data_IF_725971310422
#
_entry.id   IF_725971310422
#
_cell.length_a   1.000
_cell.length_b   1.000
_cell.length_c   1.000
_cell.angle_alpha   90.00
_cell.angle_beta   90.00
_cell.angle_gamma   90.00
#
_symmetry.space_group_name_H-M   'P 1'
#
loop_
_entity.id
_entity.type
_entity.pdbx_description
1 polymer ?
#
# COMPACT_ATOMS: atom_id res chain seq x y z
N UNK A 1 8.74 33.56 -34.21
CA UNK A 1 8.49 32.61 -33.75
C UNK A 1 8.90 32.28 -32.27
N UNK A 2 7.65 32.72 -31.37
CA UNK A 2 7.39 32.94 -30.14
C UNK A 2 7.29 31.49 -30.12
N UNK A 3 8.61 30.71 -28.73
CA UNK A 3 8.69 29.69 -27.78
C UNK A 3 7.28 29.71 -26.97
N UNK A 4 6.34 28.61 -27.23
CA UNK A 4 6.04 27.93 -25.98
C UNK A 4 6.29 27.57 -25.08
N UNK A 5 6.03 27.87 -23.31
CA UNK A 5 6.65 27.68 -22.16
C UNK A 5 6.77 26.24 -22.23
N UNK A 6 7.40 25.72 -21.94
CA UNK A 6 7.11 24.09 -21.19
C UNK A 6 6.29 23.85 -19.98
N UNK A 7 4.81 23.09 -20.55
CA UNK A 7 4.26 23.18 -19.38
C UNK A 7 4.67 21.96 -18.44
N UNK A 8 5.50 22.49 -17.30
CA UNK A 8 5.80 21.68 -16.51
C UNK A 8 3.78 21.61 -15.67
N UNK A 9 3.65 20.10 -15.52
CA UNK A 9 2.42 19.88 -14.73
C UNK A 9 2.57 20.47 -13.37
N UNK A 10 1.85 21.68 -12.70
CA UNK A 10 2.22 21.90 -11.89
C UNK A 10 1.77 20.53 -10.44
N UNK A 11 2.54 20.76 -10.20
CA UNK A 11 1.94 19.31 -9.16
C UNK A 11 0.88 19.90 -8.10
N UNK A 12 -0.01 19.37 -7.54
CA UNK A 12 -0.99 19.40 -6.88
C UNK A 12 -0.87 20.06 -5.53
N UNK A 13 -1.53 20.24 -5.52
CA UNK A 13 -1.67 21.52 -4.15
C UNK A 13 -1.03 21.00 -2.97
N UNK A 14 -0.31 20.78 -2.07
CA UNK A 14 0.43 20.56 -0.90
C UNK A 14 1.18 19.14 -1.12
N UNK A 15 1.42 19.26 -2.49
CA UNK A 15 2.17 17.93 -3.07
C UNK A 15 3.31 18.47 -3.12
N UNK A 16 4.73 18.10 -1.79
CA UNK A 16 6.06 17.90 -2.50
C UNK A 16 6.64 16.93 -2.62
N UNK A 17 8.02 16.42 -2.72
CA UNK A 17 8.70 15.60 -3.14
C UNK A 17 9.95 15.88 -2.22
N UNK A 18 10.67 14.95 -0.78
CA UNK A 18 11.66 15.11 -0.38
C UNK A 18 12.47 13.88 -0.13
N UNK A 19 13.58 14.23 -0.50
CA UNK A 19 14.92 13.10 -0.79
C UNK A 19 15.68 12.69 0.60
N UNK A 20 14.90 11.39 1.28
CA UNK A 20 15.88 11.29 2.34
C UNK A 20 16.33 9.73 2.02
N UNK A 21 17.06 8.82 2.92
CA UNK A 21 17.78 7.99 2.73
C UNK A 21 17.55 6.83 1.88
N UNK A 22 16.29 6.72 1.40
CA UNK A 22 15.28 5.56 0.54
C UNK A 22 15.11 6.21 -0.76
N UNK A 23 15.28 7.28 -0.79
CA UNK A 23 15.12 8.19 -2.42
C UNK A 23 14.00 9.20 -2.15
N UNK A 24 13.21 9.82 -3.25
CA UNK A 24 12.27 10.89 -3.02
C UNK A 24 10.89 10.31 -2.83
N UNK A 25 10.28 10.84 -1.43
CA UNK A 25 9.23 10.60 -0.66
C UNK A 25 8.15 11.78 -0.45
N UNK A 26 6.89 11.18 -0.95
CA UNK A 26 5.78 12.43 -1.30
C UNK A 26 6.16 12.84 0.04
N UNK A 27 6.03 14.14 0.43
CA UNK A 27 5.71 15.02 1.65
C UNK A 27 4.80 16.45 1.23
N UNK A 28 4.17 16.41 2.88
CA UNK A 28 2.75 17.71 3.08
C UNK A 28 4.45 19.21 2.32
N UNK A 29 3.76 19.76 1.83
CA UNK A 29 4.14 21.21 1.46
C UNK A 29 3.56 21.97 1.88
N UNK A 30 1.89 21.80 2.23
CA UNK A 30 1.25 22.93 3.54
C UNK A 30 0.64 22.08 4.20
N UNK A 31 -0.07 22.34 5.59
CA UNK A 31 -1.03 21.25 6.16
C UNK A 31 -2.17 22.04 6.01
N UNK A 32 -3.22 20.86 5.68
CA UNK A 32 -4.63 21.47 5.45
C UNK A 32 -5.51 22.23 6.12
N UNK A 33 -6.20 23.02 5.48
CA UNK A 33 -6.76 24.25 6.47
C UNK A 33 -7.98 23.76 7.32
N UNK A 34 -7.61 23.85 8.97
CA UNK A 34 -8.31 23.84 9.59
C UNK A 34 -10.07 24.49 9.44
N UNK A 35 -10.09 25.52 9.22
CA UNK A 35 -11.06 26.36 9.03
C UNK A 35 -11.86 25.86 7.68
N UNK A 36 -11.46 25.20 6.72
CA UNK A 36 -11.82 24.52 5.56
C UNK A 36 -12.43 22.94 5.99
N UNK A 37 -11.36 22.67 7.11
CA UNK A 37 -12.42 21.09 7.68
C UNK A 37 -13.58 20.94 9.02
N UNK A 38 -13.56 22.27 9.03
CA UNK A 38 -14.43 22.85 10.20
C UNK A 38 -15.77 22.94 9.68
N UNK A 39 -15.06 23.83 8.65
CA UNK A 39 -16.81 24.19 7.78
C UNK A 39 -16.99 22.53 6.83
N UNK A 40 -16.55 22.04 6.28
CA UNK A 40 -17.31 21.09 5.92
C UNK A 40 -17.96 20.07 6.58
N UNK A 41 -16.89 19.63 7.80
CA UNK A 41 -17.55 18.62 9.19
C UNK A 41 -18.85 19.64 9.15
N UNK A 42 -19.28 20.44 9.34
CA UNK A 42 -20.75 21.42 10.41
C UNK A 42 -21.71 21.24 8.86
N UNK A 43 -20.90 21.17 7.71
CA UNK A 43 -22.01 20.64 6.40
C UNK A 43 -22.11 19.60 6.24
N UNK A 44 -21.29 18.27 6.65
CA UNK A 44 -21.70 16.89 6.05
C UNK A 44 -22.36 16.56 7.38
N UNK A 45 -21.76 16.82 8.55
CA UNK A 45 -22.72 16.28 9.59
C UNK A 45 -23.89 16.68 10.36
N UNK A 46 -24.34 17.95 9.78
CA UNK A 46 -25.67 18.79 10.21
C UNK A 46 -25.47 18.99 11.71
N UNK A 47 -23.79 19.83 11.95
CA UNK A 47 -23.57 19.97 13.41
C UNK A 47 -23.25 21.32 13.58
N UNK A 48 -23.60 22.54 13.84
CA UNK A 48 -23.33 24.10 13.68
C UNK A 48 -22.29 24.06 15.01
N UNK A 49 -22.64 23.21 16.14
CA UNK A 49 -21.29 23.64 17.17
C UNK A 49 -20.78 22.05 16.89
N UNK A 50 -19.04 22.26 16.99
CA UNK A 50 -18.17 20.92 16.56
C UNK A 50 -17.01 21.72 17.25
N UNK A 51 -15.85 21.00 17.34
CA UNK A 51 -14.47 21.38 17.68
C UNK A 51 -13.99 20.40 16.68
N UNK A 52 -12.54 20.91 16.53
CA UNK A 52 -11.45 20.07 15.63
C UNK A 52 -10.26 19.90 16.25
N UNK A 53 -10.21 18.82 16.31
CA UNK A 53 -8.34 19.06 16.76
C UNK A 53 -7.19 17.70 15.72
N UNK A 54 -6.61 18.06 15.63
CA UNK A 54 -5.53 16.77 14.87
C UNK A 54 -4.84 15.93 15.92
N UNK A 55 -4.74 15.00 15.64
CA UNK A 55 -5.10 13.43 16.22
C UNK A 55 -3.42 12.94 15.93
N UNK A 56 -3.25 12.62 14.24
CA UNK A 56 -2.49 11.92 13.90
C UNK A 56 -2.20 12.12 12.81
N UNK A 57 -0.94 11.50 11.39
CA UNK A 57 -0.43 11.98 10.40
C UNK A 57 0.59 11.42 9.85
N UNK A 58 0.73 10.70 8.97
CA UNK A 58 1.73 9.83 8.19
C UNK A 58 2.44 10.57 7.01
N UNK A 59 3.33 10.20 6.31
CA UNK A 59 3.10 10.90 4.65
C UNK A 59 2.55 10.98 3.81
N UNK A 60 1.50 10.29 3.80
CA UNK A 60 0.32 10.54 3.28
C UNK A 60 -1.12 10.88 3.59
N UNK A 61 -1.54 10.54 4.79
CA UNK A 61 -2.60 11.18 5.21
C UNK A 61 -2.09 11.94 7.24
N UNK A 62 -3.48 12.78 6.70
CA UNK A 62 -3.80 13.74 8.07
C UNK A 62 -4.38 13.64 8.48
N UNK A 63 -5.04 13.05 10.06
CA UNK A 63 -6.13 12.87 10.75
C UNK A 63 -6.50 13.69 11.52
N UNK A 64 -7.57 14.28 11.99
CA UNK A 64 -8.25 15.29 12.46
C UNK A 64 -9.52 14.61 13.73
N UNK A 65 -10.17 15.11 14.43
CA UNK A 65 -10.88 14.21 15.40
C UNK A 65 -11.76 15.74 15.40
N UNK A 66 -13.10 14.98 14.93
CA UNK A 66 -14.18 16.20 14.81
C UNK A 66 -15.09 15.68 16.69
N UNK A 67 -15.10 16.37 17.18
CA UNK A 67 -15.70 16.25 18.45
C UNK A 67 -17.53 17.14 18.26
N UNK A 68 -18.53 16.44 17.92
CA UNK A 68 -19.92 17.27 18.03
C UNK A 68 -20.44 17.13 19.76
N UNK A 69 -20.82 18.23 20.74
CA UNK A 69 -21.41 18.08 21.64
C UNK A 69 -22.12 17.05 21.71
N UNK A 70 -22.97 16.10 22.61
CA UNK A 70 -23.83 15.95 22.99
C UNK A 70 -24.96 15.95 24.39
N UNK A 71 -26.22 15.99 24.08
CA UNK A 71 -26.69 15.75 25.06
C UNK A 71 -26.22 15.43 26.07
N UNK A 72 -25.42 13.80 25.79
CA UNK A 72 -25.51 12.27 26.88
C UNK A 72 -23.53 13.31 26.84
N UNK A 73 -23.69 13.67 27.74
CA UNK A 73 -21.88 14.08 28.37
C UNK A 73 -21.21 12.93 28.38
N UNK A 74 -21.72 11.04 28.72
CA UNK A 74 -20.80 9.75 28.91
C UNK A 74 -20.58 9.72 27.46
N UNK A 75 -20.92 10.19 26.47
CA UNK A 75 -20.56 9.77 25.07
C UNK A 75 -21.03 11.28 23.78
N UNK A 76 -19.29 11.66 24.21
CA UNK A 76 -19.60 12.57 22.83
C UNK A 76 -19.56 12.19 21.46
N UNK A 77 -20.49 12.39 20.39
CA UNK A 77 -20.28 11.79 19.27
C UNK A 77 -18.86 12.79 18.56
N UNK A 78 -18.05 11.67 18.32
CA UNK A 78 -16.84 12.04 17.78
C UNK A 78 -16.41 11.01 16.25
N UNK A 79 -16.19 11.59 15.28
CA UNK A 79 -15.93 11.72 13.78
C UNK A 79 -13.97 11.39 13.53
N UNK A 80 -13.98 11.15 12.66
CA UNK A 80 -12.89 11.11 12.08
C UNK A 80 -12.85 12.24 10.55
N UNK A 81 -12.13 12.78 10.39
CA UNK A 81 -11.36 13.60 9.37
C UNK A 81 -9.85 13.30 8.90
N UNK A 82 -10.03 13.04 7.74
CA UNK A 82 -8.50 12.35 6.55
C UNK A 82 -8.72 13.05 5.93
N UNK A 83 -7.30 13.56 5.39
CA UNK A 83 -6.77 14.50 4.45
C UNK A 83 -5.73 13.67 3.75
N UNK A 84 -5.97 13.28 2.65
CA UNK A 84 -5.00 12.46 1.99
C UNK A 84 -4.47 13.10 0.46
N UNK A 85 -3.35 13.13 0.94
CA UNK A 85 -2.05 13.58 -0.03
C UNK A 85 -2.76 13.24 -1.57
N UNK A 86 -2.53 14.06 -2.43
CA UNK A 86 -2.79 13.91 -4.11
C UNK A 86 -2.42 13.43 -4.38
N UNK A 87 -1.08 11.91 -4.50
CA UNK A 87 -0.25 11.43 -5.13
C UNK A 87 -0.61 10.54 -6.12
N UNK A 88 -1.67 10.18 -6.55
CA UNK A 88 -2.62 8.87 -7.28
C UNK A 88 -4.36 9.45 -6.57
N UNK A 89 -5.07 10.73 -7.33
CA UNK A 89 -6.61 11.20 -6.77
C UNK A 89 -7.16 10.16 -7.14
N UNK A 90 -8.55 9.95 -6.64
CA UNK A 90 -9.53 9.41 -7.06
C UNK A 90 -9.41 8.03 -6.74
N UNK A 91 -8.43 7.66 -6.16
CA UNK A 91 -8.35 5.80 -5.72
C UNK A 91 -8.24 5.23 -4.78
N UNK A 92 -8.75 5.93 -3.63
CA UNK A 92 -8.74 5.52 -2.38
C UNK A 92 -9.86 5.03 -1.53
N UNK A 93 -10.12 3.62 -1.14
CA UNK A 93 -11.28 2.89 -0.73
C UNK A 93 -10.64 3.33 1.19
N UNK A 94 -12.36 3.70 1.35
CA UNK A 94 -12.78 3.67 2.83
C UNK A 94 -13.48 2.25 3.46
N UNK A 95 -13.72 2.11 4.60
CA UNK A 95 -14.44 0.71 4.96
C UNK A 95 -15.06 1.12 6.80
N UNK A 96 -15.07 2.28 6.99
CA UNK A 96 -15.66 2.69 8.05
C UNK A 96 -17.02 3.74 7.18
N UNK A 97 -17.76 3.52 8.11
CA UNK A 97 -19.32 4.27 7.92
C UNK A 97 -18.76 5.84 7.07
N UNK A 98 -18.70 5.89 6.21
CA UNK A 98 -18.70 7.37 5.52
C UNK A 98 -19.24 8.14 5.79
N UNK A 99 -19.29 9.06 6.25
CA UNK A 99 -20.41 10.19 6.34
C UNK A 99 -20.25 11.30 4.78
N UNK A 100 -19.24 11.79 4.34
CA UNK A 100 -18.78 12.41 3.39
C UNK A 100 -17.26 12.30 2.56
N UNK A 101 -17.21 12.59 1.80
CA UNK A 101 -15.63 12.88 1.13
C UNK A 101 -15.55 13.57 -0.33
N UNK A 102 -14.58 13.73 -0.53
CA UNK A 102 -14.31 14.43 -1.89
C UNK A 102 -13.28 13.49 -2.30
N UNK A 103 -12.71 12.60 -3.27
CA UNK A 103 -11.92 11.92 -4.12
C UNK A 103 -10.90 13.18 -4.89
N UNK A 104 -11.71 14.26 -5.26
CA UNK A 104 -11.06 15.49 -6.21
C UNK A 104 -9.87 16.12 -5.80
N UNK A 105 -9.47 17.16 -6.37
CA UNK A 105 -8.41 18.57 -5.46
C UNK A 105 -9.28 19.25 -6.25
N UNK A 106 -10.39 19.50 -6.60
CA UNK A 106 -10.84 20.88 -7.08
C UNK A 106 -11.87 20.88 -6.07
N UNK A 107 -11.34 21.06 -4.27
CA UNK A 107 -12.68 21.65 -3.41
C UNK A 107 -11.35 22.57 -2.58
N UNK A 108 -12.21 22.50 -1.52
CA UNK A 108 -11.34 24.07 -0.54
C UNK A 108 -10.45 23.73 0.03
N UNK A 109 -9.90 22.44 0.35
CA UNK A 109 -8.99 21.75 0.49
C UNK A 109 -7.32 21.60 -0.37
N UNK A 110 -8.14 21.19 -1.56
CA UNK A 110 -6.67 21.33 -2.64
C UNK A 110 -6.52 19.81 -2.87
N UNK A 111 -7.68 18.69 -2.14
CA UNK A 111 -6.81 17.28 -1.29
C UNK A 111 -7.79 16.79 -1.20
N UNK A 112 -7.86 15.23 -1.03
CA UNK A 112 -9.13 14.47 -1.04
C UNK A 112 -8.82 14.29 0.61
N UNK A 113 -10.40 14.21 0.86
CA UNK A 113 -10.86 14.55 2.30
C UNK A 113 -11.92 13.42 2.34
N UNK A 114 -12.18 12.90 3.44
CA UNK A 114 -13.23 11.60 4.16
C UNK A 114 -13.22 12.08 5.42
N UNK A 115 -14.70 12.29 5.56
CA UNK A 115 -15.16 12.10 7.13
C UNK A 115 -15.81 10.62 7.80
N UNK A 116 -15.64 10.21 8.05
CA UNK A 116 -15.78 8.71 8.76
C UNK A 116 -16.16 8.64 9.97
N UNK A 117 -17.20 7.27 10.27
CA UNK A 117 -17.14 6.62 12.40
C UNK A 117 -15.61 7.16 12.84
N UNK A 118 -15.53 7.54 14.10
CA UNK A 118 -14.25 7.32 14.93
C UNK A 118 -14.72 5.74 15.41
N UNK A 119 -14.32 4.72 15.02
CA UNK A 119 -13.75 3.31 16.07
C UNK A 119 -13.97 3.80 17.34
N UNK A 120 -14.76 2.96 17.43
CA UNK A 120 -14.30 2.94 19.11
C UNK A 120 -13.22 2.36 19.87
N UNK A 121 -12.94 2.25 21.13
CA UNK A 121 -11.48 1.41 22.12
C UNK A 121 -10.36 1.85 21.68
N UNK A 122 -8.89 1.23 21.83
CA UNK A 122 -8.03 1.72 22.21
C UNK A 122 -6.67 1.04 20.95
N UNK A 123 -5.71 1.93 20.59
CA UNK A 123 -4.83 1.37 19.99
C UNK A 123 -3.92 0.13 20.56
N UNK A 124 -4.21 -0.99 19.68
CA UNK A 124 -3.22 -2.16 20.34
C UNK A 124 -2.06 -1.93 20.31
N UNK A 125 -1.14 -1.42 19.74
CA UNK A 125 0.26 -1.20 19.90
C UNK A 125 0.24 -0.61 21.22
N UNK A 126 -0.20 0.56 21.55
CA UNK A 126 -0.22 1.24 22.71
C UNK A 126 -0.52 0.10 23.90
N UNK A 127 -1.90 -0.44 23.86
CA UNK A 127 -2.18 -1.62 24.56
C UNK A 127 -1.22 -2.57 25.11
N UNK A 128 -0.35 -3.00 24.06
CA UNK A 128 0.18 -4.37 23.73
C UNK A 128 1.46 -4.74 24.77
N UNK A 129 2.15 -3.39 25.18
CA UNK A 129 3.27 -3.90 26.05
C UNK A 129 2.57 -4.36 27.73
N UNK A 130 1.31 -3.76 28.28
CA UNK A 130 0.51 -4.33 29.30
C UNK A 130 -0.26 -5.17 29.20
N UNK A 131 -0.49 -6.07 27.90
CA UNK A 131 -1.19 -7.34 28.08
C UNK A 131 -0.35 -8.76 28.34
N UNK A 132 -0.97 -9.52 29.13
CA UNK A 132 -0.80 -10.89 29.47
C UNK A 132 -0.36 -11.76 27.92
N UNK A 133 0.24 -12.85 28.38
CA UNK A 133 0.33 -13.42 26.91
C UNK A 133 -1.01 -14.21 26.65
N UNK A 134 -1.79 -14.37 27.31
CA UNK A 134 -3.12 -15.14 27.48
C UNK A 134 -4.37 -13.98 26.80
N UNK A 135 -3.67 -12.92 26.85
CA UNK A 135 -4.88 -11.80 26.08
C UNK A 135 -4.18 -11.47 25.05
N UNK A 136 -2.91 -11.79 24.90
CA UNK A 136 -2.27 -11.28 23.10
C UNK A 136 -2.86 -13.04 22.53
N UNK A 137 -3.09 -13.97 23.18
CA UNK A 137 -3.47 -15.21 22.72
C UNK A 137 -4.83 -15.02 22.06
N UNK A 138 -5.87 -14.47 22.72
CA UNK A 138 -7.05 -14.24 22.45
C UNK A 138 -7.52 -12.85 21.09
N UNK A 139 -7.00 -11.77 21.56
CA UNK A 139 -6.89 -10.96 20.03
C UNK A 139 -6.31 -11.87 18.85
N UNK A 140 -5.27 -12.57 18.75
CA UNK A 140 -4.50 -13.04 17.94
C UNK A 140 -5.05 -14.24 17.56
N UNK A 141 -6.13 -15.06 18.51
CA UNK A 141 -6.80 -15.47 17.53
C UNK A 141 -7.58 -15.22 16.67
N UNK A 142 -8.62 -14.27 17.39
CA UNK A 142 -9.62 -13.22 16.70
C UNK A 142 -8.90 -12.63 15.43
N UNK A 143 -8.00 -12.27 15.19
CA UNK A 143 -7.31 -11.44 14.09
C UNK A 143 -6.81 -12.66 13.51
N UNK A 144 -6.76 -14.26 13.65
CA UNK A 144 -6.52 -15.47 12.57
C UNK A 144 -8.57 -15.69 11.84
N UNK A 145 -9.45 -15.84 13.04
CA UNK A 145 -10.74 -15.62 12.60
C UNK A 145 -11.28 -14.45 11.42
N UNK A 146 -10.93 -13.74 11.67
CA UNK A 146 -10.97 -12.40 10.82
C UNK A 146 -10.17 -12.37 9.42
N UNK A 147 -9.11 -12.67 9.09
CA UNK A 147 -8.45 -13.75 8.22
C UNK A 147 -8.93 -14.56 7.47
N UNK A 148 -9.19 -15.04 8.07
CA UNK A 148 -10.11 -16.73 7.68
C UNK A 148 -11.82 -16.22 6.70
N UNK A 149 -12.31 -15.64 7.59
CA UNK A 149 -13.32 -15.05 7.13
C UNK A 149 -13.65 -14.31 5.66
N UNK A 150 -12.34 -13.37 5.73
CA UNK A 150 -11.67 -12.43 4.13
C UNK A 150 -12.00 -13.59 3.42
N UNK A 151 -10.87 -14.19 3.21
CA UNK A 151 -10.42 -15.53 2.92
C UNK A 151 -11.81 -15.86 2.12
N UNK A 152 -12.78 -16.52 2.95
CA UNK A 152 -13.74 -17.17 2.57
C UNK A 152 -14.93 -16.32 2.17
N UNK A 153 -14.97 -15.58 2.85
CA UNK A 153 -15.74 -14.52 2.30
C UNK A 153 -16.07 -13.41 1.00
N UNK A 154 -14.89 -13.19 0.84
CA UNK A 154 -14.15 -12.10 -0.19
C UNK A 154 -13.06 -12.94 -1.10
N UNK A 155 -13.72 -13.39 -2.26
CA UNK A 155 -13.50 -14.28 -3.46
C UNK A 155 -13.00 -13.46 -4.61
N UNK A 156 -12.26 -13.29 -5.66
CA UNK A 156 -12.24 -12.24 -6.97
C UNK A 156 -11.44 -13.16 -8.06
N UNK A 157 -12.13 -12.86 -9.38
CA UNK A 157 -10.83 -13.51 -10.29
C UNK A 157 -10.23 -12.82 -10.98
N UNK A 158 -9.53 -11.23 -10.18
CA UNK A 158 -8.44 -10.53 -10.70
C UNK A 158 -7.61 -9.91 -9.62
N UNK A 159 -6.84 -9.73 -9.49
CA UNK A 159 -5.41 -9.01 -8.61
C UNK A 159 -5.87 -7.33 -9.19
N UNK A 160 -6.16 -6.65 -8.52
CA UNK A 160 -6.70 -5.14 -8.64
C UNK A 160 -6.96 -4.15 -7.53
N UNK A 161 -6.84 -3.13 -7.75
CA UNK A 161 -7.94 -2.52 -6.20
C UNK A 161 -9.11 -2.54 -6.55
N UNK A 162 -10.17 -2.35 -5.42
CA UNK A 162 -11.35 -2.30 -5.18
C UNK A 162 -12.05 -1.24 -5.60
N UNK A 163 -13.01 -0.83 -6.56
CA UNK A 163 -13.77 0.32 -6.27
C UNK A 163 -15.45 0.10 -6.54
N UNK A 164 -15.98 0.70 -6.33
CA UNK A 164 -18.01 1.17 -6.12
C UNK A 164 -18.27 1.48 -7.57
N UNK A 165 -19.08 0.62 -7.94
CA UNK A 165 -19.83 0.76 -9.56
C UNK A 165 -19.72 2.25 -9.33
N UNK A 166 -20.27 2.78 -8.92
CA UNK A 166 -21.31 3.85 -8.82
C UNK A 166 -20.43 5.22 -8.90
N UNK A 167 -19.16 5.09 -8.27
CA UNK A 167 -18.18 6.05 -8.09
C UNK A 167 -17.43 6.45 -9.70
N UNK A 168 -17.34 5.39 -10.50
CA UNK A 168 -16.64 5.26 -12.00
C UNK A 168 -17.24 5.94 -13.10
N UNK A 169 -16.44 6.51 -13.66
CA UNK A 169 -16.90 7.29 -15.24
C UNK A 169 -16.98 6.02 -16.04
N UNK A 170 -17.92 6.11 -17.25
CA UNK A 170 -18.29 4.72 -17.64
C UNK A 170 -16.67 4.63 -18.53
N UNK A 171 -15.63 5.75 -18.94
CA UNK A 171 -14.48 5.09 -19.69
C UNK A 171 -13.52 4.56 -18.45
N UNK A 172 -13.54 4.48 -16.90
CA UNK A 172 -13.06 3.96 -16.11
C UNK A 172 -13.64 2.76 -15.85
N UNK A 173 -14.93 1.80 -16.14
CA UNK A 173 -15.55 1.09 -16.21
C UNK A 173 -15.00 0.27 -16.98
N UNK A 174 -14.68 0.51 -18.55
CA UNK A 174 -14.47 -0.24 -19.33
C UNK A 174 -13.07 -0.88 -19.24
N UNK A 175 -12.35 -0.59 -18.27
CA UNK A 175 -10.91 -0.58 -17.60
C UNK A 175 -10.29 -1.80 -16.08
N UNK A 176 -12.33 -2.37 -16.04
CA UNK A 176 -12.06 -3.10 -14.71
C UNK A 176 -12.76 -4.29 -15.32
N UNK A 177 -12.57 -5.30 -14.25
CA UNK A 177 -13.43 -6.85 -14.23
C UNK A 177 -14.37 -6.34 -13.38
N UNK A 178 -15.52 -6.98 -13.42
CA UNK A 178 -16.50 -7.13 -12.49
C UNK A 178 -16.35 -8.59 -11.55
N UNK A 179 -16.94 -8.18 -10.61
CA UNK A 179 -16.73 -9.08 -9.16
C UNK A 179 -18.30 -9.58 -8.82
N UNK A 180 -18.44 -10.61 -8.33
CA UNK A 180 -19.65 -11.39 -7.93
C UNK A 180 -20.42 -10.62 -6.84
N UNK A 181 -19.80 -9.16 -6.61
CA UNK A 181 -20.66 -8.85 -5.72
C UNK A 181 -20.89 -7.01 -6.46
N UNK A 182 -22.00 -7.17 -7.24
CA UNK A 182 -22.43 -6.33 -8.00
C UNK A 182 -22.32 -4.58 -8.08
N UNK A 183 -21.36 -4.19 -6.71
CA UNK A 183 -21.43 -2.94 -6.26
C UNK A 183 -20.28 -2.47 -6.23
N UNK A 184 -19.45 -3.59 -6.49
CA UNK A 184 -17.91 -4.04 -6.93
C UNK A 184 -17.76 -4.18 -7.83
N UNK A 185 -16.15 -3.24 -8.61
CA UNK A 185 -15.45 -4.08 -9.55
C UNK A 185 -13.96 -4.15 -9.21
N UNK A 186 -13.08 -4.82 -9.88
CA UNK A 186 -11.53 -4.52 -9.77
C UNK A 186 -11.03 -3.85 -10.67
N UNK A 187 -10.49 -2.96 -10.27
CA UNK A 187 -9.79 -1.64 -11.41
C UNK A 187 -8.28 -1.83 -11.27
N UNK A 188 -7.82 -0.43 -12.10
CA UNK A 188 -6.08 -0.53 -11.96
C UNK A 188 -5.70 -0.29 -10.04
N UNK A 189 -4.47 -1.12 -10.31
CA UNK A 189 -3.96 -0.74 -8.87
C UNK A 189 -3.25 0.24 -8.43
N UNK A 190 -3.63 0.59 -7.19
CA UNK A 190 -2.46 2.07 -6.34
C UNK A 190 -1.82 1.80 -5.03
N UNK A 191 -1.13 1.10 -5.53
CA UNK A 191 -0.25 0.78 -4.46
C UNK A 191 1.51 1.81 -4.78
N UNK A 192 2.21 1.56 -3.78
CA UNK A 192 3.69 2.97 -3.49
C UNK A 192 4.56 2.10 -4.50
N UNK A 193 3.83 0.94 -4.72
CA UNK A 193 5.28 0.30 -5.34
C UNK A 193 5.32 1.25 -7.24
N UNK A 194 3.96 1.29 -7.62
CA UNK A 194 3.59 1.86 -8.47
C UNK A 194 3.38 3.45 -9.00
N UNK A 195 3.19 3.57 -7.85
CA UNK A 195 3.36 5.42 -7.47
C UNK A 195 4.61 5.98 -6.88
N UNK A 196 4.98 5.49 -6.03
CA UNK A 196 6.10 6.00 -5.06
C UNK A 196 7.68 5.88 -5.78
N UNK A 197 7.44 7.00 -5.87
CA UNK A 197 8.96 7.86 -6.66
C UNK A 197 8.71 9.01 -7.54
N UNK A 198 9.70 9.66 -7.80
CA UNK A 198 9.44 11.18 -8.65
C UNK A 198 9.20 10.36 -10.45
N UNK A 199 9.69 9.60 -10.49
CA UNK A 199 9.82 9.31 -11.79
C UNK A 199 8.68 7.93 -12.50
N UNK A 200 8.16 6.87 -11.15
CA UNK A 200 7.70 6.33 -11.63
C UNK A 200 5.98 7.14 -12.74
N UNK A 201 5.44 8.38 -12.23
CA UNK A 201 4.22 8.93 -12.79
C UNK A 201 4.81 9.02 -14.29
N UNK A 202 5.91 9.05 -14.68
CA UNK A 202 6.41 9.51 -16.16
C UNK A 202 6.26 8.80 -17.31
N UNK A 203 6.80 7.32 -16.11
CA UNK A 203 6.20 5.88 -17.48
C UNK A 203 5.65 5.57 -17.82
N UNK A 204 4.83 4.68 -18.55
CA UNK A 204 3.79 3.97 -19.38
C UNK A 204 3.88 3.05 -18.30
N UNK A 205 2.53 2.45 -17.55
CA UNK A 205 2.94 1.27 -16.37
C UNK A 205 1.36 0.70 -16.89
N UNK A 206 1.79 -1.05 -16.72
CA UNK A 206 0.41 -1.87 -16.35
C UNK A 206 -0.06 -1.48 -15.37
N UNK A 207 -1.07 -1.08 -15.17
CA UNK A 207 -1.94 -1.07 -13.86
C UNK A 207 -2.76 -2.23 -13.34
N UNK A 208 -3.22 -3.41 -14.04
CA UNK A 208 -3.90 -3.87 -14.54
C UNK A 208 -5.53 -4.00 -14.58
N UNK A 209 -6.66 -4.13 -14.14
CA UNK A 209 -6.51 -5.61 -13.53
C UNK A 209 -5.81 -6.87 -13.98
N UNK A 210 -5.29 -7.77 -12.53
CA UNK A 210 -4.34 -8.96 -13.43
C UNK A 210 -4.77 -10.56 -13.24
N UNK A 211 -5.16 -11.47 -14.11
CA UNK A 211 -5.33 -12.21 -14.14
C UNK A 211 -4.96 -13.45 -13.83
N UNK A 212 -3.56 -13.32 -13.44
CA UNK A 212 -2.49 -14.72 -12.62
C UNK A 212 -1.67 -13.28 -12.02
N UNK A 213 -1.15 -14.60 -10.87
CA UNK A 213 0.03 -13.62 -10.32
C UNK A 213 1.35 -13.67 -11.13
N UNK A 214 1.47 -14.07 -12.25
CA UNK A 214 2.95 -14.24 -13.11
C UNK A 214 2.74 -12.85 -14.10
N UNK A 215 1.44 -12.28 -14.47
CA UNK A 215 0.98 -11.20 -15.54
C UNK A 215 1.73 -9.94 -14.36
N UNK A 216 0.84 -10.34 -13.16
CA UNK A 216 0.66 -9.22 -12.38
C UNK A 216 2.71 -8.78 -11.32
N UNK A 217 2.97 -9.55 -11.62
CA UNK A 217 4.95 -9.75 -11.08
C UNK A 217 5.48 -9.46 -11.53
N UNK A 218 4.93 -9.88 -13.63
CA UNK A 218 5.92 -9.23 -14.62
C UNK A 218 5.43 -7.81 -15.03
N UNK A 219 4.67 -7.39 -14.56
CA UNK A 219 4.35 -5.87 -14.37
C UNK A 219 5.30 -4.86 -13.49
N UNK A 220 4.95 -4.82 -12.37
CA UNK A 220 5.86 -4.77 -11.45
C UNK A 220 7.22 -5.12 -11.64
N UNK A 221 8.10 -6.04 -11.78
CA UNK A 221 9.27 -5.51 -12.21
C UNK A 221 9.77 -5.09 -13.74
N UNK A 222 8.74 -4.86 -14.78
CA UNK A 222 8.51 -4.04 -15.63
C UNK A 222 9.08 -2.48 -15.88
N UNK A 223 7.88 -1.92 -14.27
CA UNK A 223 7.80 -1.05 -13.80
C UNK A 223 8.92 -0.51 -13.37
N UNK A 224 9.75 -1.55 -12.27
CA UNK A 224 10.99 -0.93 -11.93
C UNK A 224 12.34 -0.70 -12.84
N UNK A 225 12.09 -1.65 -14.07
CA UNK A 225 12.94 -1.70 -15.20
C UNK A 225 12.97 -0.13 -16.04
N UNK A 226 11.69 -0.01 -16.05
CA UNK A 226 11.40 1.25 -16.81
C UNK A 226 12.10 2.35 -15.91
N UNK A 227 11.70 2.41 -14.51
CA UNK A 227 12.01 3.35 -13.49
C UNK A 227 13.40 3.53 -13.84
N UNK A 228 14.14 2.27 -13.31
CA UNK A 228 15.70 2.80 -13.52
C UNK A 228 16.29 3.25 -14.76
N UNK A 229 16.26 2.33 -16.00
CA UNK A 229 16.49 2.68 -17.28
C UNK A 229 16.52 4.67 -17.30
N UNK A 230 15.16 5.10 -17.06
CA UNK A 230 14.74 6.61 -16.67
C UNK A 230 15.84 6.92 -15.92
N UNK A 231 15.96 6.61 -14.80
CA UNK A 231 16.77 7.17 -13.96
C UNK A 231 18.73 7.57 -14.58
N UNK A 232 18.89 6.59 -15.07
CA UNK A 232 20.08 6.25 -15.66
C UNK A 232 20.00 7.48 -16.84
N UNK A 233 18.91 7.67 -17.43
CA UNK A 233 18.69 8.42 -19.05
C UNK A 233 18.89 10.08 -18.66
N UNK A 234 18.36 10.22 -17.16
CA UNK A 234 18.02 11.23 -16.77
C UNK A 234 19.14 11.92 -16.28
N UNK A 235 19.95 10.86 -15.58
CA UNK A 235 21.45 11.26 -15.00
C UNK A 235 22.28 11.56 -15.90
N UNK A 236 22.47 10.62 -16.92
CA UNK A 236 23.39 11.07 -18.16
C UNK A 236 23.25 12.09 -19.05
N UNK A 237 21.81 12.68 -19.53
CA UNK A 237 21.94 13.91 -19.91
C UNK A 237 21.92 15.42 -18.98
N UNK A 238 21.88 14.94 -18.02
CA UNK A 238 22.23 16.06 -16.55
C UNK A 238 23.69 15.94 -17.24
N UNK A 239 24.53 14.91 -16.96
CA UNK A 239 26.07 15.10 -16.82
C UNK A 239 26.67 15.91 -17.78
N UNK A 240 25.82 15.44 -19.03
CA UNK A 240 25.84 15.83 -20.70
C UNK A 240 25.91 17.60 -20.31
N UNK A 241 24.81 17.83 -20.36
CA UNK A 241 24.16 19.82 -19.90
C UNK A 241 25.24 20.36 -19.08
N UNK A 242 26.02 19.61 -17.99
CA UNK A 242 26.45 20.03 -16.58
C UNK A 242 28.01 20.22 -17.42
N UNK A 243 28.18 19.13 -18.48
CA UNK A 243 29.68 19.56 -18.93
C UNK A 243 29.77 20.56 -20.01
N UNK A 244 28.68 20.87 -20.70
CA UNK A 244 28.21 22.26 -21.80
C UNK A 244 28.38 23.60 -20.62
N UNK A 245 27.79 23.20 -19.42
CA UNK A 245 27.65 24.46 -18.38
C UNK A 245 28.40 24.87 -17.22
N UNK A 246 29.90 24.06 -17.56
CA UNK A 246 30.91 24.14 -16.21
C UNK A 246 31.88 25.10 -16.63
N UNK A 247 31.36 26.40 -17.13
CA UNK A 247 32.05 27.80 -16.99
C UNK A 247 32.10 28.18 -15.17
N UNK A 248 30.81 27.97 -14.18
CA UNK A 248 30.84 28.51 -13.26
C UNK A 248 29.65 27.38 -11.94
N UNK A 249 30.07 27.04 -10.62
CA UNK A 249 29.98 26.51 -9.78
C UNK A 249 29.28 25.37 -9.35
N UNK A 250 29.93 24.88 -8.45
CA UNK A 250 29.56 23.57 -7.44
C UNK A 250 28.33 23.03 -7.21
N UNK A 251 27.64 22.09 -7.86
CA UNK A 251 26.43 21.20 -7.65
C UNK A 251 26.69 20.51 -6.53
N UNK A 252 25.62 20.37 -5.65
CA UNK A 252 25.54 19.36 -4.75
C UNK A 252 25.47 18.47 -5.36
N UNK A 253 25.22 16.87 -4.49
CA UNK A 253 25.28 15.96 -4.97
C UNK A 253 23.73 16.18 -5.01
N UNK A 254 23.53 15.52 -6.10
CA UNK A 254 21.64 15.25 -5.81
C UNK A 254 21.18 13.58 -5.97
N UNK A 255 20.39 13.34 -5.31
CA UNK A 255 20.34 12.16 -4.69
C UNK A 255 19.65 11.09 -5.79
N UNK A 256 19.31 11.69 -6.43
CA UNK A 256 19.40 10.63 -8.43
C UNK A 256 20.48 10.47 -8.71
N UNK A 257 21.83 10.84 -8.92
CA UNK A 257 22.81 10.50 -8.99
C UNK A 257 23.58 9.01 -8.18
N UNK A 258 23.20 9.25 -6.82
CA UNK A 258 23.80 8.20 -6.25
C UNK A 258 22.62 6.68 -6.12
N UNK A 259 21.45 7.20 -6.66
CA UNK A 259 20.46 5.92 -6.91
C UNK A 259 20.90 5.30 -7.73
N UNK A 260 21.19 5.95 -9.00
CA UNK A 260 21.52 5.99 -10.43
C UNK A 260 23.13 4.88 -10.50
N UNK A 261 23.80 4.40 -8.95
CA UNK A 261 25.22 4.48 -8.88
C UNK A 261 24.64 2.64 -9.20
N UNK A 262 23.59 2.67 -7.86
CA UNK A 262 23.19 0.59 -7.62
C UNK A 262 22.00 0.12 -9.15
N UNK A 263 21.37 1.38 -9.94
CA UNK A 263 20.62 0.86 -10.56
C UNK A 263 21.19 -0.11 -11.90
N UNK A 264 22.57 -0.33 -12.55
CA UNK A 264 23.07 -1.69 -12.95
C UNK A 264 22.47 -3.06 -12.44
N UNK A 265 22.72 -2.89 -11.28
CA UNK A 265 23.17 -3.86 -10.19
C UNK A 265 21.32 -4.71 -10.07
N UNK A 266 20.88 -3.98 -9.94
CA UNK A 266 18.64 -3.83 -9.38
C UNK A 266 18.53 -4.32 -10.75
N UNK A 267 19.43 -3.69 -12.30
CA UNK A 267 18.43 -4.25 -13.24
C UNK A 267 18.63 -5.52 -13.92
N UNK A 268 20.31 -6.10 -13.15
CA UNK A 268 20.77 -7.54 -13.58
C UNK A 268 19.77 -8.46 -12.76
N UNK A 269 19.62 -7.67 -11.57
CA UNK A 269 18.89 -8.48 -10.65
C UNK A 269 17.48 -9.10 -10.63
N UNK A 270 16.75 -7.78 -11.31
CA UNK A 270 15.76 -7.94 -12.19
C UNK A 270 15.68 -9.05 -12.70
N UNK A 271 16.49 -8.96 -14.15
CA UNK A 271 16.54 -10.07 -14.99
C UNK A 271 17.11 -11.37 -14.53
N UNK A 272 17.18 -11.38 -13.58
CA UNK A 272 17.35 -12.79 -12.87
C UNK A 272 16.40 -13.43 -12.24
N UNK A 273 15.09 -12.53 -11.75
CA UNK A 273 13.99 -13.03 -11.40
C UNK A 273 13.06 -13.41 -12.22
N UNK A 274 13.18 -12.11 -13.38
CA UNK A 274 12.46 -12.43 -14.61
C UNK A 274 12.89 -13.82 -15.07
N UNK A 275 13.91 -14.52 -15.03
CA UNK A 275 14.38 -15.99 -15.62
C UNK A 275 13.75 -16.87 -14.98
N UNK A 276 13.99 -16.90 -13.63
CA UNK A 276 13.36 -17.71 -12.55
C UNK A 276 11.76 -17.73 -12.61
N UNK A 277 10.77 -16.66 -12.94
CA UNK A 277 9.89 -15.87 -12.49
C UNK A 277 8.71 -17.24 -13.24
N UNK A 278 9.04 -18.06 -14.80
CA UNK A 278 7.88 -19.26 -15.09
C UNK A 278 8.34 -20.45 -14.44
N UNK A 279 9.44 -20.42 -13.99
CA UNK A 279 9.56 -21.62 -13.06
C UNK A 279 8.73 -21.72 -11.79
N UNK A 280 8.16 -20.62 -10.80
CA UNK A 280 7.98 -20.56 -9.74
C UNK A 280 6.28 -20.31 -9.69
N UNK A 281 6.09 -19.34 -10.87
CA UNK A 281 4.35 -19.15 -11.84
C UNK A 281 4.61 -19.81 -12.84
N UNK A 282 4.01 -21.37 -13.15
CA UNK A 282 3.84 -21.52 -14.99
C UNK A 282 2.83 -20.72 -14.83
N UNK A 283 2.71 -20.75 -16.81
CA UNK A 283 1.40 -20.44 -17.34
C UNK A 283 0.00 -21.49 -16.95
N UNK A 284 0.24 -22.73 -16.95
CA UNK A 284 -0.98 -23.27 -16.70
C UNK A 284 -1.36 -23.39 -14.97
N UNK A 285 -0.86 -22.63 -14.31
CA UNK A 285 -1.34 -22.13 -12.87
C UNK A 285 -2.09 -20.62 -13.09
N UNK A 286 -3.23 -20.39 -13.91
CA UNK A 286 -4.57 -19.61 -13.46
C UNK A 286 -5.07 -20.16 -12.41
N UNK A 287 -4.37 -18.70 -11.56
CA UNK A 287 -5.34 -18.81 -10.33
C UNK A 287 -6.34 -18.64 -10.45
N UNK A 288 -7.38 -18.98 -10.02
CA UNK A 288 -8.66 -18.70 -10.65
C UNK A 288 -9.65 -18.11 -9.21
N UNK A 289 -8.59 -17.72 -8.37
CA UNK A 289 -9.20 -17.54 -6.86
C UNK A 289 -8.12 -16.69 -6.30
N UNK A 290 -8.33 -15.27 -6.22
CA UNK A 290 -7.64 -14.17 -5.68
C UNK A 290 -8.91 -13.99 -4.08
N UNK A 291 -8.04 -13.81 -3.18
CA UNK A 291 -8.43 -13.10 -1.54
C UNK A 291 -7.98 -11.78 -1.54
N UNK A 292 -9.40 -10.96 -0.56
CA UNK A 292 -8.75 -9.56 -0.25
C UNK A 292 -8.09 -9.76 1.01
N UNK A 293 -7.05 -8.96 0.73
CA UNK A 293 -6.34 -8.66 1.99
C UNK A 293 -6.27 -7.58 2.62
N UNK A 294 -5.72 -7.16 3.92
CA UNK A 294 -5.20 -6.11 4.32
C UNK A 294 -3.36 -5.82 4.50
N UNK A 295 -3.68 -4.77 3.74
CA UNK A 295 -1.51 -4.64 3.32
C UNK A 295 -1.12 -4.41 4.50
N UNK A 296 -1.48 -3.56 5.09
CA UNK A 296 -0.82 -3.54 6.22
C UNK A 296 -1.63 -3.39 7.90
N UNK A 297 -1.90 -5.19 7.81
CA UNK A 297 -2.23 -5.65 9.19
C UNK A 297 -0.95 -4.99 10.13
N UNK A 298 -0.81 -4.43 10.78
CA UNK A 298 0.10 -4.10 11.91
C UNK A 298 -0.69 -3.82 13.20
N UNK A 299 -0.08 -3.68 14.60
CA UNK A 299 -0.74 -3.61 16.08
C UNK A 299 -1.06 -2.25 15.78
N UNK A 300 -0.64 -0.86 14.90
CA UNK A 300 -0.98 0.65 15.22
C UNK A 300 -2.38 0.67 14.35
N UNK A 301 -2.75 -0.55 13.45
CA UNK A 301 -3.78 -0.20 12.54
C UNK A 301 -5.16 -1.82 13.43
N UNK A 302 -5.04 -1.83 14.78
CA UNK A 302 -6.18 -2.78 15.09
C UNK A 302 -6.34 -1.82 16.58
N UNK A 303 -7.64 -1.55 16.35
CA UNK A 303 -8.64 -1.23 17.72
C UNK A 303 -9.28 -2.18 18.33
N UNK A 304 -8.75 -2.06 19.40
CA UNK A 304 -9.36 -3.24 20.50
C UNK A 304 -10.37 -2.47 21.84
N UNK A 305 -11.45 -3.20 22.03
CA UNK A 305 -11.84 -2.74 23.59
C UNK A 305 -11.30 -3.15 24.70
N UNK A 306 -10.71 -2.43 25.38
CA UNK A 306 -9.60 -2.09 26.56
C UNK A 306 -10.37 -3.42 27.91
N UNK A 307 -11.30 -3.34 27.83
CA UNK A 307 -12.02 -3.94 29.00
C UNK A 307 -12.47 -5.66 28.92
N UNK A 308 -12.95 -5.79 27.30
CA UNK A 308 -13.47 -6.95 26.85
C UNK A 308 -13.16 -7.63 26.04
N UNK A 309 -11.47 -7.09 25.37
CA UNK A 309 -10.36 -7.56 24.49
C UNK A 309 -11.13 -7.41 23.14
N UNK A 310 -11.79 -7.15 22.67
CA UNK A 310 -12.57 -7.09 21.49
C UNK A 310 -12.06 -6.56 20.59
N UNK A 311 -11.94 -7.14 19.58
CA UNK A 311 -11.30 -5.89 18.29
C UNK A 311 -12.52 -4.98 17.72
N UNK A 312 -12.68 -4.20 18.18
CA UNK A 312 -13.46 -3.22 17.44
C UNK A 312 -13.58 -2.47 16.12
N UNK A 313 -12.13 -2.69 15.86
CA UNK A 313 -12.20 -2.59 14.61
C UNK A 313 -10.78 -2.63 13.76
N UNK A 314 -10.44 -2.32 12.39
CA UNK A 314 -9.54 -2.62 11.89
C UNK A 314 -9.05 -1.49 10.82
N UNK A 315 -8.17 -0.79 10.96
CA UNK A 315 -8.12 0.57 10.14
C UNK A 315 -6.58 0.29 9.24
N UNK A 316 -6.86 1.34 8.43
CA UNK A 316 -5.67 1.55 7.16
C UNK A 316 -5.95 0.60 6.00
N UNK A 317 -7.25 0.37 5.62
CA UNK A 317 -7.94 -0.37 4.31
C UNK A 317 -7.25 0.80 2.91
N UNK A 318 -6.58 1.57 3.18
CA UNK A 318 -6.31 1.75 1.76
C UNK A 318 -5.28 1.11 0.65
N UNK A 319 -6.46 1.02 -0.44
CA UNK A 319 -5.70 -0.10 -1.61
C UNK A 319 -5.83 -1.36 -1.51
N UNK A 320 -6.91 -2.39 -0.77
CA UNK A 320 -6.74 -3.55 -0.63
C UNK A 320 -6.84 -4.23 -1.62
N UNK A 321 -5.78 -5.11 -1.94
CA UNK A 321 -5.52 -6.14 -3.22
C UNK A 321 -5.60 -7.30 -3.09
N UNK A 322 -6.87 -7.79 -3.84
CA UNK A 322 -6.67 -9.58 -3.90
C UNK A 322 -5.31 -9.72 -4.16
N UNK A 323 -4.70 -11.09 -3.42
CA UNK A 323 -3.49 -11.81 -3.77
C UNK A 323 -4.13 -13.12 -3.87
N UNK A 324 -3.69 -14.00 -4.76
CA UNK A 324 -3.70 -15.39 -4.80
C UNK A 324 -3.87 -16.33 -3.45
N UNK A 325 -4.74 -17.49 -2.97
CA UNK A 325 -4.74 -18.08 -2.27
C UNK A 325 -3.50 -18.87 -1.93
N UNK A 326 -3.35 -18.65 -0.56
CA UNK A 326 -1.92 -19.33 0.50
C UNK A 326 -0.73 -18.72 -0.01
N UNK A 327 -0.68 -17.97 -0.76
CA UNK A 327 0.61 -17.64 -1.38
C UNK A 327 1.17 -16.06 -0.55
N UNK A 328 0.41 -15.63 0.69
CA UNK A 328 0.71 -14.51 1.03
C UNK A 328 0.28 -13.98 2.02
N UNK A 329 -0.07 -15.02 3.41
CA UNK A 329 -0.30 -14.21 4.91
C UNK A 329 0.65 -13.55 5.54
N UNK A 330 0.46 -11.98 4.92
CA UNK A 330 1.88 -11.22 5.59
C UNK A 330 2.05 -11.24 7.32
N UNK A 331 0.67 -11.87 7.84
CA UNK A 331 0.72 -11.98 9.02
C UNK A 331 1.60 -12.80 9.81
N UNK A 332 1.87 -14.11 8.59
CA UNK A 332 2.82 -15.20 9.16
C UNK A 332 4.46 -15.03 8.38
N UNK A 333 4.82 -13.76 7.32
CA UNK A 333 5.68 -13.24 6.74
C UNK A 333 6.32 -12.17 7.69
N UNK A 334 7.75 -11.94 7.99
CA UNK A 334 8.23 -11.24 9.34
C UNK A 334 7.73 -9.83 9.20
N UNK A 335 7.10 -9.18 9.44
CA UNK A 335 7.57 -8.76 11.00
C UNK A 335 6.03 -8.12 11.59
N UNK A 336 5.43 -8.96 12.61
CA UNK A 336 5.20 -8.33 13.79
C UNK A 336 5.70 -8.82 15.26
N UNK A 337 7.26 -7.73 14.83
CA UNK A 337 8.21 -8.27 15.44
C UNK A 337 8.25 -8.98 16.68
N UNK A 338 8.76 -10.28 16.22
CA UNK A 338 8.90 -11.70 17.70
C UNK A 338 7.93 -11.83 18.57
N UNK A 339 6.34 -12.20 17.89
CA UNK A 339 5.22 -12.63 18.78
C UNK A 339 5.83 -14.17 19.25
N UNK A 340 6.42 -13.41 20.69
CA UNK A 340 7.23 -13.95 21.44
C UNK A 340 7.99 -15.39 21.14
N UNK A 341 8.27 -15.48 19.98
CA UNK A 341 8.92 -16.46 19.12
C UNK A 341 8.13 -17.26 18.72
N UNK A 342 6.95 -18.02 19.07
CA UNK A 342 6.26 -19.03 18.54
C UNK A 342 4.66 -19.35 18.73
N UNK A 343 4.76 -19.28 20.06
CA UNK A 343 2.86 -19.95 20.46
C UNK A 343 2.06 -18.67 20.00
N UNK A 344 2.10 -17.35 20.12
CA UNK A 344 1.14 -16.43 19.43
C UNK A 344 1.33 -16.80 17.70
N UNK A 345 2.34 -17.14 17.41
CA UNK A 345 2.04 -17.47 15.38
C UNK A 345 1.06 -18.83 15.47
N UNK A 346 1.24 -19.64 16.28
CA UNK A 346 0.61 -21.28 16.26
C UNK A 346 -0.62 -20.92 16.43
N UNK A 347 -1.24 -20.17 17.71
CA UNK A 347 -2.89 -19.53 17.29
C UNK A 347 -3.30 -19.21 16.61
N UNK A 348 -2.88 -17.85 16.08
CA UNK A 348 -3.07 -17.27 14.56
C UNK A 348 -2.69 -17.99 13.28
N UNK A 349 -2.40 -19.15 12.95
CA UNK A 349 -2.01 -20.31 12.29
C UNK A 349 -3.47 -21.06 12.61
N UNK A 350 -3.66 -21.91 13.48
CA UNK A 350 -4.57 -22.48 13.56
C UNK A 350 -6.11 -21.68 13.18
N UNK A 351 -6.40 -20.68 13.72
CA UNK A 351 -7.89 -19.80 13.68
C UNK A 351 -7.49 -19.80 12.26
N UNK A 352 -6.63 -19.12 11.65
CA UNK A 352 -6.64 -18.91 10.51
C UNK A 352 -6.92 -19.47 9.00
N UNK A 353 -6.59 -21.33 9.73
CA UNK A 353 -6.78 -22.33 8.89
C UNK A 353 -5.53 -22.74 8.36
N UNK A 354 -5.53 -23.84 7.79
CA UNK A 354 -3.99 -24.25 6.59
C UNK A 354 -4.22 -23.53 5.72
N UNK A 355 -4.02 -22.23 5.33
CA UNK A 355 -4.07 -21.97 3.67
C UNK A 355 -2.74 -22.24 2.92
N UNK A 356 -2.76 -23.98 2.34
CA UNK A 356 -2.21 -24.15 1.22
C UNK A 356 -0.81 -24.05 1.86
N UNK A 357 -0.14 -24.38 2.80
CA UNK A 357 1.44 -23.96 3.49
C UNK A 357 2.05 -25.08 3.59
N UNK A 358 1.86 -26.24 3.11
CA UNK A 358 2.55 -27.72 3.03
C UNK A 358 3.17 -27.81 1.62
N UNK A 359 3.14 -26.97 1.16
CA UNK A 359 3.41 -27.51 -0.55
C UNK A 359 4.96 -26.59 -0.39
N UNK A 360 6.29 -26.87 -1.26
CA UNK A 360 7.36 -26.43 -1.58
C UNK A 360 7.17 -24.91 -2.49
N UNK A 361 6.07 -25.20 -3.26
CA UNK A 361 5.25 -24.17 -4.32
C UNK A 361 5.34 -22.86 -3.70
N UNK A 362 4.46 -23.01 -2.63
CA UNK A 362 3.75 -21.71 -1.93
C UNK A 362 5.12 -21.08 -1.73
N UNK A 363 5.98 -22.11 -1.11
CA UNK A 363 7.21 -21.32 0.11
C UNK A 363 8.28 -20.58 -1.15
N UNK A 364 8.27 -21.16 -2.09
CA UNK A 364 9.04 -20.01 -2.99
C UNK A 364 8.26 -18.95 -3.57
N UNK A 365 6.90 -19.17 -3.81
CA UNK A 365 6.14 -18.06 -4.82
C UNK A 365 5.77 -16.64 -3.61
N UNK A 366 5.88 -17.05 -1.87
CA UNK A 366 6.37 -16.38 -0.87
C UNK A 366 7.26 -15.29 -1.40
N UNK A 367 9.07 -16.27 -1.17
CA UNK A 367 9.93 -15.75 -1.16
C UNK A 367 9.86 -14.78 -2.68
N UNK A 368 9.25 -15.60 -3.30
CA UNK A 368 9.95 -14.63 -4.77
C UNK A 368 9.24 -12.66 -4.15
N UNK A 369 8.13 -13.05 -4.18
CA UNK A 369 7.13 -11.84 -3.75
C UNK A 369 7.95 -10.88 -2.53
N UNK A 370 8.22 -11.44 -1.45
CA UNK A 370 8.69 -10.71 -0.62
C UNK A 370 10.34 -9.87 -1.21
N UNK A 371 10.83 -10.93 -1.83
CA UNK A 371 12.45 -10.44 -2.36
C UNK A 371 12.04 -9.67 -3.67
N UNK A 372 11.13 -8.85 -4.13
CA UNK A 372 10.23 -8.46 -5.23
C UNK A 372 10.37 -6.83 -3.84
N UNK A 373 9.81 -6.64 -3.09
CA UNK A 373 9.27 -5.73 -2.33
C UNK A 373 10.79 -4.80 -1.41
N UNK A 374 11.70 -6.35 -1.22
CA UNK A 374 13.20 -5.70 -0.95
C UNK A 374 14.16 -5.37 -1.88
N UNK A 375 13.69 -5.25 -2.91
CA UNK A 375 14.65 -5.08 -4.08
C UNK A 375 15.44 -3.49 -3.73
N UNK A 376 14.61 -3.13 -3.77
CA UNK A 376 15.35 -1.53 -3.58
C UNK A 376 16.02 -1.14 -2.32
N UNK A 377 15.96 -2.07 -1.31
CA UNK A 377 16.56 -2.03 0.04
C UNK A 377 17.43 -3.39 -0.19
N UNK A 378 17.94 -4.36 -0.48
CA UNK A 378 19.01 -4.98 -0.55
C UNK A 378 19.06 -6.23 -1.50
N UNK A 379 19.49 -5.13 -2.47
CA UNK A 379 19.98 -5.94 -3.58
C UNK A 379 20.45 -7.12 -3.80
N UNK A 380 21.35 -7.26 -2.90
CA UNK A 380 22.07 -8.52 -2.45
C UNK A 380 21.46 -9.62 -1.81
N UNK A 381 20.41 -9.03 -0.78
CA UNK A 381 19.48 -10.00 -0.24
C UNK A 381 18.86 -10.88 -1.57
N UNK A 382 18.30 -10.14 -2.21
CA UNK A 382 17.88 -10.80 -3.39
C UNK A 382 18.32 -11.81 -4.42
N UNK A 383 19.85 -11.52 -4.36
CA UNK A 383 20.69 -12.31 -5.25
C UNK A 383 20.70 -13.46 -4.74
N UNK A 384 21.52 -13.43 -3.19
CA UNK A 384 21.45 -14.54 -2.65
C UNK A 384 20.55 -15.46 -2.58
N UNK A 385 19.75 -15.21 -2.67
CA UNK A 385 18.12 -15.80 -2.52
C UNK A 385 18.02 -16.28 -4.06
N UNK A 386 18.30 -15.85 -5.02
CA UNK A 386 18.18 -16.51 -6.24
C UNK A 386 18.96 -17.68 -6.30
N UNK A 387 20.10 -17.33 -6.16
CA UNK A 387 21.29 -18.36 -5.80
C UNK A 387 21.14 -19.50 -5.18
N UNK A 388 20.30 -19.64 -4.00
CA UNK A 388 19.55 -20.52 -3.10
C UNK A 388 18.23 -20.93 -3.36
N UNK A 389 17.47 -20.26 -4.34
CA UNK A 389 16.39 -20.88 -4.97
C UNK A 389 16.97 -22.28 -6.47
N UNK A 390 17.87 -21.56 -7.09
CA UNK A 390 18.24 -22.46 -8.16
C UNK A 390 18.92 -23.53 -7.84
N UNK A 391 19.78 -23.08 -7.15
CA UNK A 391 20.96 -24.61 -6.01
C UNK A 391 19.86 -25.64 -5.74
N UNK A 392 18.88 -24.97 -4.68
CA UNK A 392 17.44 -26.25 -4.08
C UNK A 392 16.37 -26.66 -5.67
N UNK A 393 16.01 -26.01 -6.31
CA UNK A 393 15.59 -26.92 -7.46
C UNK A 393 16.38 -27.67 -8.46
N UNK A 394 17.78 -27.55 -8.71
CA UNK A 394 18.51 -28.00 -9.33
C UNK A 394 18.12 -29.73 -8.45
N UNK A 395 18.78 -29.42 -7.32
CA UNK A 395 18.51 -30.70 -6.52
C UNK A 395 17.59 -31.53 -6.48
N UNK A 396 15.96 -30.69 -7.00
CA UNK A 396 15.25 -31.41 -6.78
C UNK A 396 15.26 -31.79 -8.22
N UNK A 397 15.03 -31.65 -9.09
CA UNK A 397 15.21 -32.09 -10.62
C UNK A 397 16.25 -33.36 -10.61
N UNK A 398 17.61 -33.35 -9.83
CA UNK A 398 18.27 -34.50 -9.35
C UNK A 398 17.65 -35.59 -9.00
N UNK A 399 16.59 -35.19 -8.30
CA UNK A 399 15.63 -36.17 -6.78
C UNK A 399 16.47 -36.52 -5.64
N UNK A 400 17.10 -35.50 -5.45
CA UNK A 400 17.42 -34.93 -3.89
C UNK A 400 16.82 -34.75 -2.93
#
# INVERSE_FOLDING_TARGET
MTSTPSHHPSLPFGLRWESNFYGPVPAWAATPNVVAIEALSRQHLSADNLSVKYLAGGAFNKVYLITVPSDNILDPKSYIFRVTLPVEPFYKTAIPEVFAYDCTTKNELGSEWIIMERIPGVCLRELWPRLSLESKGIIVERLGQFTKELREKCRFNAIGSLYQCTELSEGNLEVTVATDYNDFVIGPIVNSFIFAEKRKPLIKRDRGPYRSDRVYLLALMKVELEDKRLLLKLTSDKRAASIQKAKHEYSESDSDDDLAEDAPEIQETIQQLLEILPSIFSEDMQTEEFTLRHHNLNRSNVMVDCMTLEITGILDWECPEPLAFGDTDECRVRRWEKWEKTKLRKIFDQAAGSGANNDKDACDKRGFRERLDLLEFSTKMVRDWIVKYRYEKQKREQGY
#
